data_IF_488606486039
#
_entry.id   IF_488606486039
#
_cell.length_a   1.000
_cell.length_b   1.000
_cell.length_c   1.000
_cell.angle_alpha   90.00
_cell.angle_beta   90.00
_cell.angle_gamma   90.00
#
_symmetry.space_group_name_H-M   'P 1'
#
loop_
_entity.id
_entity.type
_entity.pdbx_description
1 polymer ?
#
# COMPACT_ATOMS: atom_id res chain seq x y z
N UNK A 1 5.92 27.73 -7.87
CA UNK A 1 6.84 27.13 -7.10
C UNK A 1 7.54 25.56 -7.26
N UNK A 2 9.08 26.03 -7.04
CA UNK A 2 10.04 24.85 -7.79
C UNK A 2 10.25 23.36 -7.21
N UNK A 3 10.50 22.43 -7.29
CA UNK A 3 10.44 21.51 -6.80
C UNK A 3 11.25 21.60 -5.15
N UNK A 4 12.13 22.35 -5.58
CA UNK A 4 13.62 22.38 -4.54
C UNK A 4 12.91 23.15 -3.26
N UNK A 5 11.65 24.00 -3.84
CA UNK A 5 10.91 24.59 -2.73
C UNK A 5 10.38 24.12 -1.89
N UNK A 6 10.04 22.82 -2.31
CA UNK A 6 8.91 21.56 -1.78
C UNK A 6 9.60 21.29 0.00
N UNK A 7 8.88 21.07 0.92
CA UNK A 7 9.17 20.53 1.69
C UNK A 7 7.98 19.83 2.28
N UNK A 8 8.22 18.11 1.98
CA UNK A 8 7.03 16.84 2.63
C UNK A 8 7.27 16.42 3.67
N UNK A 9 6.40 16.91 4.70
CA UNK A 9 6.26 15.77 5.73
C UNK A 9 5.31 14.57 5.24
N UNK A 10 5.74 13.56 5.13
CA UNK A 10 5.40 12.45 4.65
C UNK A 10 4.75 11.30 5.77
N UNK A 11 3.39 11.00 6.58
CA UNK A 11 2.87 10.03 7.63
C UNK A 11 2.65 8.88 6.59
N UNK A 12 3.18 7.77 7.21
CA UNK A 12 3.22 6.38 6.97
C UNK A 12 2.72 5.16 8.48
N UNK A 13 2.04 4.50 8.45
CA UNK A 13 1.74 3.19 9.44
C UNK A 13 2.84 2.88 8.99
N UNK A 14 3.26 2.07 7.93
CA UNK A 14 4.02 0.94 7.72
C UNK A 14 5.17 1.75 6.52
N UNK A 15 6.17 2.39 6.37
CA UNK A 15 7.27 2.75 5.61
C UNK A 15 8.27 1.45 5.25
N UNK A 16 9.00 1.01 6.26
CA UNK A 16 9.98 -0.38 5.94
C UNK A 16 9.89 -0.89 6.81
N UNK A 17 9.13 -1.36 7.41
CA UNK A 17 9.41 -2.70 8.51
C UNK A 17 8.47 -3.79 8.18
N UNK A 18 7.68 -4.05 7.99
CA UNK A 18 6.83 -4.88 6.63
C UNK A 18 6.87 -4.46 5.18
N UNK A 19 7.40 -5.46 4.25
CA UNK A 19 7.47 -4.98 2.90
C UNK A 19 5.72 -5.72 2.21
N UNK A 20 5.28 -4.74 1.82
CA UNK A 20 3.92 -4.17 1.11
C UNK A 20 4.11 -3.09 -0.39
N UNK A 21 2.96 -3.99 -0.90
CA UNK A 21 2.95 -2.54 -2.19
C UNK A 21 3.09 -1.10 -2.32
N UNK A 22 2.02 -1.25 -0.72
CA UNK A 22 2.36 0.17 -0.72
C UNK A 22 3.54 0.90 -0.08
N UNK A 23 4.16 0.65 0.84
CA UNK A 23 5.38 1.23 1.52
C UNK A 23 6.22 0.68 0.28
N UNK A 24 6.42 -0.07 -0.56
CA UNK A 24 7.35 0.16 -1.90
C UNK A 24 7.29 1.12 -2.80
N UNK A 25 5.80 1.85 -2.92
CA UNK A 25 5.09 2.39 -3.69
C UNK A 25 5.52 4.11 -3.10
N UNK A 26 5.68 4.38 -1.70
CA UNK A 26 5.70 5.51 -0.82
C UNK A 26 7.83 5.50 -0.99
N UNK A 27 8.68 4.24 -0.90
CA UNK A 27 9.25 4.53 -1.36
C UNK A 27 10.20 5.09 -2.35
N UNK A 28 9.56 4.59 -3.72
CA UNK A 28 9.78 4.99 -5.05
C UNK A 28 9.58 6.36 -5.12
N UNK A 29 8.19 6.69 -4.33
CA UNK A 29 7.91 8.31 -4.94
C UNK A 29 8.87 9.37 -3.89
N UNK A 30 9.62 9.06 -2.73
CA UNK A 30 10.19 9.80 -1.95
C UNK A 30 11.91 9.93 -2.96
N UNK A 31 12.25 8.42 -3.31
CA UNK A 31 13.49 8.40 -4.31
C UNK A 31 13.15 9.75 -5.28
N UNK A 32 11.73 9.62 -5.93
CA UNK A 32 11.52 10.48 -7.32
C UNK A 32 11.57 11.80 -7.25
N UNK A 33 11.29 12.02 -5.84
CA UNK A 33 10.92 13.59 -5.37
C UNK A 33 11.93 13.86 -5.30
N UNK A 34 13.00 13.20 -4.12
CA UNK A 34 14.17 13.61 -3.66
C UNK A 34 15.71 13.89 -5.07
N UNK A 35 14.97 12.96 -5.92
CA UNK A 35 15.60 13.21 -7.32
C UNK A 35 15.61 14.58 -8.32
N UNK A 36 14.18 14.93 -7.68
CA UNK A 36 13.85 16.45 -8.39
C UNK A 36 14.33 17.48 -7.18
N UNK A 37 15.02 17.42 -5.94
CA UNK A 37 14.98 18.90 -5.48
C UNK A 37 14.06 18.98 -3.93
N UNK A 38 13.00 17.69 -3.96
CA UNK A 38 12.14 18.17 -2.93
C UNK A 38 12.81 17.74 -1.90
N UNK A 39 12.76 18.14 -0.32
CA UNK A 39 13.25 17.80 0.28
C UNK A 39 12.24 16.99 1.37
N UNK A 40 12.37 15.87 1.55
CA UNK A 40 11.21 15.24 2.39
C UNK A 40 11.62 14.71 3.73
N UNK A 41 10.54 14.66 4.80
CA UNK A 41 10.85 13.96 6.24
C UNK A 41 9.52 13.00 6.26
N UNK A 42 9.54 11.53 6.39
CA UNK A 42 8.94 10.51 6.91
C UNK A 42 8.69 10.45 8.27
N UNK A 43 7.47 10.27 8.43
CA UNK A 43 6.88 9.93 10.13
C UNK A 43 6.47 8.61 10.18
N UNK A 44 6.97 7.29 10.89
CA UNK A 44 6.46 6.11 11.08
C UNK A 44 6.41 5.07 11.83
N UNK A 45 5.95 4.65 12.51
CA UNK A 45 6.55 3.46 13.26
C UNK A 45 7.77 2.16 12.57
N UNK A 46 8.89 2.76 13.24
CA UNK A 46 10.33 1.72 13.17
C UNK A 46 10.71 0.51 14.07
N UNK A 47 11.27 -0.55 13.65
CA UNK A 47 11.31 -1.25 14.65
C UNK A 47 13.00 -1.72 14.47
N UNK A 48 14.13 -2.74 15.19
CA UNK A 48 15.27 -2.96 15.37
C UNK A 48 15.56 -3.79 13.57
N UNK A 49 14.29 -4.36 13.34
CA UNK A 49 14.89 -5.50 12.07
C UNK A 49 13.99 -4.98 11.05
N UNK A 50 14.11 -3.92 10.28
CA UNK A 50 13.40 -3.33 9.11
C UNK A 50 13.67 -4.61 7.94
N UNK A 51 12.31 -4.35 7.16
CA UNK A 51 12.33 -5.86 6.06
C UNK A 51 13.26 -4.68 4.90
N UNK A 52 13.50 -3.63 5.16
CA UNK A 52 14.42 -2.92 4.05
C UNK A 52 15.00 -1.86 4.52
N UNK A 53 15.57 -0.85 3.84
CA UNK A 53 16.16 0.18 4.37
C UNK A 53 15.37 1.67 4.02
N UNK A 54 14.89 2.00 4.43
CA UNK A 54 13.91 3.49 4.33
C UNK A 54 14.64 4.35 3.03
N UNK A 55 14.09 4.64 2.34
CA UNK A 55 14.51 5.78 1.37
C UNK A 55 14.14 7.05 1.99
N UNK A 56 14.67 8.15 2.20
CA UNK A 56 14.89 9.40 2.69
C UNK A 56 15.07 9.28 3.91
N UNK A 57 14.86 10.17 4.80
CA UNK A 57 14.93 10.98 6.39
C UNK A 57 13.83 10.44 6.83
N UNK A 58 13.61 8.94 7.82
CA UNK A 58 12.66 8.59 8.56
C UNK A 58 12.78 8.83 10.45
N UNK A 59 11.94 9.53 10.58
CA UNK A 59 12.04 9.97 11.90
C UNK A 59 10.95 8.58 12.73
N UNK A 60 11.20 8.08 13.57
CA UNK A 60 10.68 7.28 14.42
C UNK A 60 9.28 7.74 15.29
N UNK A 61 8.37 7.13 15.33
CA UNK A 61 6.92 7.73 15.87
C UNK A 61 6.65 6.37 17.21
N UNK A 62 6.23 6.70 18.17
CA UNK A 62 5.93 6.04 19.51
C UNK A 62 4.51 5.14 18.56
N UNK A 63 4.60 3.48 18.81
CA UNK A 63 3.91 2.69 17.82
C UNK A 63 3.61 1.74 19.00
N UNK A 64 2.54 0.93 19.08
CA UNK A 64 2.29 -0.24 19.80
C UNK A 64 1.71 -1.93 18.63
N UNK A 65 2.81 -2.49 18.93
CA UNK A 65 2.22 -4.22 17.84
C UNK A 65 1.12 -4.31 17.39
N UNK A 66 0.26 -4.51 16.53
CA UNK A 66 -0.67 -5.08 16.70
C UNK A 66 -1.23 -6.77 17.37
N UNK A 67 -2.38 -6.34 18.32
CA UNK A 67 -2.83 -7.95 18.53
C UNK A 67 -3.49 -9.08 17.92
N UNK A 68 -3.29 -10.14 18.03
CA UNK A 68 -4.20 -11.35 17.36
C UNK A 68 -3.04 -11.60 16.65
N UNK A 69 -2.29 -11.98 16.29
CA UNK A 69 -1.21 -13.14 15.22
C UNK A 69 -0.84 -11.84 14.19
N UNK A 70 -0.82 -10.34 14.33
CA UNK A 70 -0.93 -8.91 13.39
C UNK A 70 0.58 -8.63 14.11
N UNK A 71 1.41 -9.03 15.34
CA UNK A 71 2.44 -7.99 15.68
C UNK A 71 3.73 -7.72 14.77
N UNK A 72 3.42 -8.31 13.68
CA UNK A 72 4.49 -7.51 12.47
C UNK A 72 3.81 -6.22 12.38
N UNK A 73 2.42 -5.68 12.25
CA UNK A 73 2.06 -4.66 11.88
C UNK A 73 2.27 -3.61 13.51
N UNK A 74 2.43 -2.29 13.21
CA UNK A 74 2.22 -1.44 14.79
C UNK A 74 1.44 -0.15 14.32
N UNK A 75 0.21 -0.04 14.98
CA UNK A 75 -0.91 1.00 15.53
C UNK A 75 0.11 2.45 16.32
N UNK A 76 0.43 3.39 15.01
CA UNK A 76 1.07 4.65 15.66
C UNK A 76 0.05 5.01 16.66
N UNK A 77 0.34 5.25 17.72
CA UNK A 77 -0.47 5.98 18.83
C UNK A 77 -0.91 7.31 19.03
N UNK A 78 0.07 8.46 18.70
CA UNK A 78 0.21 9.63 18.83
C UNK A 78 0.84 10.39 17.90
N UNK A 79 0.62 11.41 17.60
CA UNK A 79 2.10 12.68 16.80
C UNK A 79 1.94 13.00 18.28
N UNK A 80 3.37 12.69 19.13
CA UNK A 80 3.97 12.50 20.09
C UNK A 80 4.54 14.10 20.17
N UNK A 81 4.56 14.75 21.22
CA UNK A 81 5.62 16.12 21.88
C UNK A 81 7.09 16.00 20.61
N UNK A 82 7.68 15.11 21.11
CA UNK A 82 9.15 14.92 20.44
C UNK A 82 9.01 15.15 18.75
N UNK A 83 8.01 14.28 17.99
CA UNK A 83 7.60 14.38 16.59
C UNK A 83 7.06 15.79 16.41
N UNK A 84 6.41 16.28 17.06
CA UNK A 84 5.82 17.64 16.45
C UNK A 84 6.83 18.81 16.85
N UNK A 85 7.85 18.75 17.68
CA UNK A 85 9.03 19.55 17.49
C UNK A 85 9.75 19.41 17.03
N UNK A 86 10.05 17.66 15.76
CA UNK A 86 11.50 17.57 14.56
C UNK A 86 10.09 18.08 13.39
N UNK A 87 8.89 17.90 13.51
CA UNK A 87 7.90 18.39 12.68
C UNK A 87 8.10 20.05 12.36
N UNK A 88 7.49 20.87 13.43
CA UNK A 88 8.20 22.09 13.55
C UNK A 88 9.76 22.66 13.20
N UNK A 89 10.39 22.33 13.55
CA UNK A 89 11.87 22.25 13.11
C UNK A 89 11.93 21.76 11.42
N UNK A 90 11.74 21.05 11.04
CA UNK A 90 11.52 20.72 9.36
C UNK A 90 10.66 21.48 8.51
N UNK A 91 9.72 22.62 9.43
CA UNK A 91 8.74 23.74 8.53
C UNK A 91 8.39 23.16 7.21
N UNK A 92 7.88 21.89 7.37
CA UNK A 92 7.02 21.49 6.43
C UNK A 92 6.30 22.62 5.48
N UNK A 93 6.32 22.61 3.71
CA UNK A 93 5.04 23.70 3.10
C UNK A 93 3.86 22.35 2.41
N UNK A 94 4.41 21.03 2.72
CA UNK A 94 3.27 20.30 2.74
C UNK A 94 3.15 18.69 3.46
N UNK A 95 2.09 18.85 3.44
CA UNK A 95 1.62 17.57 4.78
C UNK A 95 0.68 16.12 3.94
N UNK A 96 1.77 15.32 3.80
CA UNK A 96 1.04 14.27 2.92
C UNK A 96 1.15 13.12 4.11
N UNK A 97 -0.15 12.17 4.13
CA UNK A 97 -0.69 11.37 5.26
C UNK A 97 -0.95 10.14 3.99
N UNK A 98 -0.48 8.76 4.43
CA UNK A 98 -0.64 7.54 3.45
C UNK A 98 -1.86 6.36 4.12
N UNK A 99 -2.19 7.00 5.48
CA UNK A 99 -3.19 6.36 5.70
C UNK A 99 -4.18 7.22 7.17
N UNK A 100 -5.36 6.46 7.13
CA UNK A 100 -5.99 7.54 7.88
C UNK A 100 -6.08 7.20 9.40
N UNK A 101 -4.87 6.63 10.08
CA UNK A 101 -5.03 6.17 11.47
C UNK A 101 -4.66 7.64 12.70
N UNK A 102 -4.59 7.30 13.33
CA UNK A 102 -4.50 8.00 14.50
C UNK A 102 -3.32 8.91 14.99
N UNK A 103 -2.14 8.59 13.78
CA UNK A 103 -0.98 9.63 13.37
C UNK A 103 -1.36 10.16 12.19
N UNK A 104 -2.18 9.81 11.17
CA UNK A 104 -2.51 10.80 9.97
C UNK A 104 -3.11 11.50 10.72
N UNK A 105 -4.12 11.28 11.63
CA UNK A 105 -5.37 12.17 12.24
C UNK A 105 -4.47 13.48 12.56
N UNK A 106 -3.58 13.27 13.42
CA UNK A 106 -2.95 14.01 14.16
C UNK A 106 -2.11 15.34 13.62
N UNK A 107 -1.20 14.71 12.47
CA UNK A 107 -0.94 15.11 11.72
C UNK A 107 -1.28 16.14 10.51
N UNK A 108 -2.85 15.68 10.10
CA UNK A 108 -3.79 16.62 9.66
C UNK A 108 -4.63 18.08 10.83
N UNK A 109 -4.84 17.26 11.90
CA UNK A 109 -4.92 18.50 12.85
C UNK A 109 -3.89 19.20 12.83
N UNK A 110 -2.40 19.30 12.87
CA UNK A 110 -1.25 19.91 13.21
C UNK A 110 -1.56 20.89 11.86
N UNK A 111 -1.21 20.01 10.60
CA UNK A 111 -0.75 20.82 9.49
C UNK A 111 -1.77 22.02 8.90
N UNK A 112 -3.48 21.55 9.61
CA UNK A 112 -4.61 22.89 9.25
C UNK A 112 -4.49 23.88 10.20
N UNK A 113 -3.51 23.45 11.45
CA UNK A 113 -3.84 24.74 12.55
C UNK A 113 -2.13 25.44 12.07
N UNK A 114 -1.76 25.04 11.37
CA UNK A 114 -0.54 26.11 10.91
C UNK A 114 -0.96 26.46 9.41
N UNK A 115 -1.81 26.73 8.60
CA UNK A 115 -2.15 26.66 7.41
C UNK A 115 -1.17 26.26 6.62
N UNK A 116 -0.79 24.41 6.40
CA UNK A 116 -0.26 24.22 5.66
C UNK A 116 -1.42 23.23 4.78
N UNK A 117 -0.94 22.88 3.37
CA UNK A 117 -1.14 22.01 2.43
C UNK A 117 -1.37 20.84 2.75
N UNK A 118 -2.64 20.06 2.52
CA UNK A 118 -2.42 18.62 3.22
C UNK A 118 -3.24 17.55 2.28
N UNK A 119 -2.16 16.38 1.93
CA UNK A 119 -2.46 15.39 0.61
C UNK A 119 -2.94 14.18 1.70
N UNK A 120 -3.58 13.12 1.20
CA UNK A 120 -3.74 12.01 1.96
C UNK A 120 -3.88 11.28 0.10
N UNK A 121 -3.16 9.95 0.39
CA UNK A 121 -3.16 8.83 -0.21
C UNK A 121 -4.01 7.65 0.26
N UNK A 122 -4.56 7.48 -0.52
CA UNK A 122 -5.54 5.71 -0.23
C UNK A 122 -4.62 4.60 -0.88
N UNK A 123 -4.25 3.81 -0.30
CA UNK A 123 -3.40 2.56 -0.87
C UNK A 123 -4.07 1.31 -0.38
N UNK A 124 -4.49 0.99 0.94
CA UNK A 124 -4.87 0.23 1.65
C UNK A 124 -6.72 0.41 1.80
N UNK A 125 -7.34 -1.03 1.34
CA UNK A 125 -8.48 -0.54 1.48
C UNK A 125 -9.00 -1.42 3.11
N UNK A 126 -8.89 0.23 4.62
CA UNK A 126 -8.87 -0.69 5.57
C UNK A 126 -10.33 -0.99 5.96
N UNK A 127 -11.18 -0.66 5.28
CA UNK A 127 -12.80 -0.87 5.20
C UNK A 127 -13.24 -2.26 5.17
N UNK A 128 -12.06 -3.12 4.39
CA UNK A 128 -12.55 -4.57 4.27
C UNK A 128 -12.27 -5.37 5.61
N UNK A 129 -11.07 -4.96 6.15
CA UNK A 129 -10.53 -5.95 7.23
C UNK A 129 -11.49 -6.50 8.68
N UNK A 130 -12.52 -5.55 8.48
CA UNK A 130 -13.50 -6.33 10.03
C UNK A 130 -14.27 -7.22 9.31
N UNK A 131 -14.88 -7.53 8.20
CA UNK A 131 -15.51 -8.11 7.44
C UNK A 131 -14.19 -9.33 7.54
N UNK A 132 -13.27 -9.58 6.82
CA UNK A 132 -12.05 -10.37 7.37
C UNK A 132 -12.03 -11.26 8.72
N UNK A 133 -11.87 -10.30 9.46
CA UNK A 133 -12.05 -11.02 10.84
C UNK A 133 -13.58 -10.68 11.80
N UNK A 134 -14.58 -11.23 10.87
CA UNK A 134 -15.68 -11.47 11.39
C UNK A 134 -16.59 -10.40 12.44
N UNK A 135 -16.21 -9.41 11.96
CA UNK A 135 -16.58 -8.18 12.52
C UNK A 135 -17.20 -7.23 11.54
N UNK A 136 -18.04 -7.52 10.69
CA UNK A 136 -18.56 -6.88 9.45
C UNK A 136 -19.27 -5.80 9.98
N UNK A 137 -19.93 -5.76 11.13
CA UNK A 137 -21.39 -5.13 11.55
C UNK A 137 -20.31 -3.47 12.15
N UNK A 138 -19.34 -3.43 11.83
CA UNK A 138 -18.18 -2.39 12.37
C UNK A 138 -17.82 -2.09 10.76
N UNK A 139 -18.13 -1.91 9.53
CA UNK A 139 -17.55 -2.05 8.02
C UNK A 139 -17.94 -0.40 8.29
N UNK A 140 -19.99 0.43 8.21
CA UNK A 140 -20.67 1.56 8.03
C UNK A 140 -19.95 2.47 8.69
N UNK A 141 -19.85 1.81 10.20
CA UNK A 141 -19.25 3.09 11.27
C UNK A 141 -17.32 3.63 10.88
N UNK A 142 -16.71 2.52 10.28
CA UNK A 142 -15.43 2.53 9.73
C UNK A 142 -15.42 3.32 8.64
N UNK A 143 -16.00 3.27 7.65
CA UNK A 143 -16.73 4.03 6.14
C UNK A 143 -16.75 5.47 6.61
N UNK A 144 -17.96 5.69 7.60
CA UNK A 144 -18.14 6.91 8.69
C UNK A 144 -16.94 7.51 9.07
N UNK A 145 -16.42 6.96 9.66
CA UNK A 145 -14.68 7.67 10.01
C UNK A 145 -13.60 7.97 8.77
N UNK A 146 -13.52 7.31 7.71
CA UNK A 146 -12.53 7.37 6.81
C UNK A 146 -13.06 8.39 5.76
N UNK A 147 -14.46 8.90 5.66
CA UNK A 147 -15.20 9.92 4.97
C UNK A 147 -14.65 11.18 5.63
N UNK A 148 -14.94 10.36 6.72
CA UNK A 148 -14.90 12.44 7.70
C UNK A 148 -13.05 12.37 7.48
N UNK A 149 -12.57 12.06 7.90
CA UNK A 149 -11.23 12.01 7.38
C UNK A 149 -10.38 12.42 6.42
N UNK A 150 -10.78 11.73 5.34
CA UNK A 150 -11.17 12.35 4.03
C UNK A 150 -11.67 13.13 3.25
N UNK A 151 -12.20 13.74 3.69
CA UNK A 151 -13.24 15.48 3.52
C UNK A 151 -12.24 16.50 4.72
N UNK A 152 -11.10 16.27 5.43
CA UNK A 152 -10.46 16.99 6.05
C UNK A 152 -8.93 17.57 5.41
N UNK A 153 -9.04 17.06 4.59
CA UNK A 153 -7.82 17.00 3.71
C UNK A 153 -8.04 18.27 2.41
N UNK A 154 -7.02 18.91 1.51
CA UNK A 154 -7.18 19.95 0.60
C UNK A 154 -7.64 18.58 -0.66
N UNK A 155 -6.63 17.92 -0.78
CA UNK A 155 -6.25 16.96 -1.97
C UNK A 155 -6.17 15.36 -1.54
N UNK A 156 -7.00 14.60 -2.27
CA UNK A 156 -6.75 13.32 -2.25
C UNK A 156 -6.40 12.18 -3.49
N UNK A 157 -5.34 11.88 -3.73
CA UNK A 157 -4.90 10.84 -4.33
C UNK A 157 -4.96 9.00 -4.46
N UNK A 158 -5.83 8.76 -5.55
CA UNK A 158 -5.63 7.47 -5.22
C UNK A 158 -5.22 6.33 -6.72
N UNK A 159 -4.39 5.34 -6.73
CA UNK A 159 -3.88 4.65 -7.49
C UNK A 159 -4.64 4.33 -8.99
N UNK A 160 -6.07 4.32 -9.30
CA UNK A 160 -6.64 4.26 -9.72
C UNK A 160 -8.47 4.76 -9.78
N UNK A 161 -8.85 4.50 -10.96
CA UNK A 161 -10.75 5.09 -10.99
C UNK A 161 -10.90 4.59 -9.73
N UNK A 162 -11.16 3.12 -9.80
CA UNK A 162 -11.99 2.38 -8.77
C UNK A 162 -11.80 2.93 -7.25
N UNK A 163 -10.85 2.98 -7.13
CA UNK A 163 -10.25 3.25 -5.32
C UNK A 163 -11.20 4.66 -5.03
N UNK A 164 -10.70 5.75 -6.51
CA UNK A 164 -11.27 7.32 -6.76
C UNK A 164 -13.35 6.93 -6.15
N UNK A 165 -13.93 6.20 -7.42
CA UNK A 165 -15.30 5.81 -7.24
C UNK A 165 -15.79 5.21 -6.08
N UNK A 166 -14.69 4.40 -5.34
CA UNK A 166 -15.10 3.64 -3.34
C UNK A 166 -15.47 4.98 -2.77
N UNK A 167 -14.41 5.97 -2.88
CA UNK A 167 -14.57 7.46 -2.30
C UNK A 167 -15.71 7.99 -2.56
N UNK A 168 -15.49 8.30 -4.23
CA UNK A 168 -16.76 9.07 -3.87
C UNK A 168 -18.12 8.47 -3.45
N UNK A 169 -18.82 7.53 -3.73
CA UNK A 169 -19.69 6.28 -3.37
C UNK A 169 -19.73 6.36 -1.35
N UNK A 170 -19.13 6.42 -0.62
CA UNK A 170 -18.83 6.89 0.54
C UNK A 170 -18.88 8.31 1.43
N UNK A 171 -19.29 8.87 0.28
CA UNK A 171 -19.70 10.67 0.10
C UNK A 171 -18.72 11.71 0.19
N UNK A 172 -17.00 11.51 0.38
CA UNK A 172 -16.24 12.00 0.17
C UNK A 172 -16.13 13.37 -0.86
N UNK A 173 -16.45 14.45 -0.74
CA UNK A 173 -16.28 15.67 -0.99
C UNK A 173 -15.08 16.67 -1.82
N UNK A 174 -13.98 15.74 -0.81
CA UNK A 174 -12.33 16.44 -1.15
C UNK A 174 -11.87 16.08 -2.79
N UNK A 175 -11.44 17.08 -3.54
CA UNK A 175 -11.21 16.68 -4.73
C UNK A 175 -10.14 15.40 -5.05
N UNK A 176 -10.49 14.34 -5.67
CA UNK A 176 -9.86 13.43 -6.16
C UNK A 176 -8.67 13.58 -7.04
N UNK A 177 -7.91 12.79 -7.05
CA UNK A 177 -6.81 12.89 -8.47
C UNK A 177 -6.38 11.28 -8.79
N UNK A 178 -6.16 10.83 -10.21
CA UNK A 178 -5.67 9.81 -10.05
C UNK A 178 -4.12 10.04 -10.16
N UNK A 179 -3.39 9.35 -9.30
CA UNK A 179 -2.14 9.24 -9.04
C UNK A 179 -1.69 7.84 -9.59
N UNK A 180 -1.45 7.02 -10.20
CA UNK A 180 -0.90 5.89 -10.48
C UNK A 180 0.29 5.24 -9.84
N UNK A 181 0.51 3.92 -9.31
CA UNK A 181 1.72 3.86 -8.62
C UNK A 181 2.62 3.57 -10.50
N UNK A 182 4.00 3.90 -10.21
CA UNK A 182 5.06 3.40 -11.26
C UNK A 182 5.30 2.52 -11.24
N UNK A 183 5.92 1.62 -11.92
CA UNK A 183 6.90 0.55 -12.53
C UNK A 183 8.53 1.10 -12.68
N UNK A 184 9.35 -0.10 -12.09
CA UNK A 184 10.54 0.38 -12.50
C UNK A 184 10.73 -0.12 -13.64
N UNK A 185 10.71 0.37 -15.25
CA UNK A 185 11.19 -0.27 -16.34
C UNK A 185 12.35 -1.10 -16.38
N UNK A 186 13.48 -0.03 -16.09
CA UNK A 186 14.96 -0.89 -15.78
C UNK A 186 14.81 -2.68 -15.15
N UNK A 187 13.99 -2.35 -14.51
CA UNK A 187 13.59 -3.90 -14.12
C UNK A 187 12.94 -4.97 -14.50
N UNK A 188 11.51 -4.01 -14.74
CA UNK A 188 10.44 -5.07 -15.55
C UNK A 188 10.18 -4.21 -16.97
N UNK A 189 11.19 -5.12 -17.77
CA UNK A 189 11.06 -4.82 -19.09
C UNK A 189 10.94 -6.34 -20.13
N UNK A 190 10.17 -6.40 -21.34
CA UNK A 190 10.42 -7.55 -22.22
C UNK A 190 11.48 -7.99 -22.31
N UNK A 191 12.70 -7.22 -22.50
CA UNK A 191 13.77 -7.32 -23.06
C UNK A 191 14.40 -8.35 -21.79
N UNK A 192 13.93 -8.06 -20.55
CA UNK A 192 14.09 -9.69 -19.35
C UNK A 192 13.87 -10.93 -19.76
N UNK A 193 13.10 -10.94 -20.71
CA UNK A 193 12.15 -12.45 -21.03
C UNK A 193 13.78 -13.13 -20.91
N UNK A 194 13.71 -14.69 -20.55
CA UNK A 194 14.60 -15.61 -20.97
C UNK A 194 13.83 -16.63 -21.03
N UNK A 195 14.32 -17.33 -22.61
CA UNK A 195 13.56 -18.77 -22.42
C UNK A 195 14.87 -19.85 -21.86
N UNK A 196 15.61 -19.66 -21.56
CA UNK A 196 16.60 -20.69 -20.86
C UNK A 196 15.81 -20.57 -19.59
N UNK A 197 15.50 -19.58 -18.39
CA UNK A 197 15.18 -19.69 -17.16
C UNK A 197 13.32 -20.14 -17.41
N UNK A 198 12.53 -19.84 -18.44
CA UNK A 198 11.07 -20.44 -18.80
C UNK A 198 11.69 -22.08 -19.02
N UNK A 199 12.44 -22.71 -19.57
CA UNK A 199 12.78 -23.98 -19.83
C UNK A 199 13.19 -24.74 -18.83
N UNK A 200 13.88 -23.94 -17.76
CA UNK A 200 14.57 -24.64 -16.43
C UNK A 200 13.62 -24.60 -15.66
N UNK A 201 12.09 -23.97 -15.38
CA UNK A 201 11.25 -24.35 -14.90
C UNK A 201 9.90 -25.19 -15.42
N UNK A 202 10.47 -26.09 -16.39
CA UNK A 202 9.49 -27.48 -17.40
C UNK A 202 8.74 -26.09 -18.54
N UNK A 203 8.63 -25.27 -18.44
CA UNK A 203 7.77 -24.70 -19.07
C UNK A 203 8.51 -24.68 -20.84
N UNK A 204 7.58 -25.24 -21.62
CA UNK A 204 8.37 -25.46 -23.16
C UNK A 204 7.77 -23.84 -23.87
N UNK A 205 8.89 -23.31 -24.83
CA UNK A 205 8.96 -22.14 -25.42
C UNK A 205 7.71 -21.56 -25.73
N UNK A 206 6.31 -22.10 -26.11
CA UNK A 206 5.53 -21.77 -26.54
C UNK A 206 3.60 -22.44 -26.02
N UNK A 207 4.18 -22.71 -24.86
CA UNK A 207 3.41 -23.38 -23.41
C UNK A 207 2.64 -22.17 -23.22
N UNK A 208 1.13 -21.91 -23.14
CA UNK A 208 0.12 -20.83 -22.18
C UNK A 208 0.62 -21.29 -20.86
N UNK A 209 1.27 -20.41 -20.18
CA UNK A 209 1.42 -19.67 -18.65
C UNK A 209 0.43 -18.87 -18.04
N UNK A 210 -0.22 -19.32 -17.13
CA UNK A 210 -0.97 -18.86 -15.72
C UNK A 210 -0.08 -18.43 -14.74
N UNK A 211 0.04 -17.24 -14.57
CA UNK A 211 0.77 -17.02 -13.51
C UNK A 211 -0.03 -15.69 -12.24
N UNK A 212 0.07 -16.84 -10.81
CA UNK A 212 0.05 -15.58 -9.46
C UNK A 212 0.77 -15.08 -8.74
N UNK A 213 0.35 -13.77 -8.77
CA UNK A 213 2.33 -13.38 -8.26
C UNK A 213 1.55 -12.36 -6.98
N UNK A 214 1.31 -12.90 -6.10
CA UNK A 214 0.94 -11.95 -4.50
C UNK A 214 1.04 -12.86 -3.30
N UNK A 215 0.87 -12.36 -2.04
CA UNK A 215 0.74 -13.09 -1.02
C UNK A 215 -0.88 -13.92 -1.32
N UNK A 216 -0.39 -15.39 -0.72
CA UNK A 216 -1.72 -16.63 -0.83
C UNK A 216 -3.15 -15.97 0.31
N UNK A 217 -3.98 -14.80 -0.01
CA UNK A 217 -4.70 -14.66 1.09
C UNK A 217 -6.00 -14.36 -0.15
N UNK A 218 -6.93 -15.27 0.98
CA UNK A 218 -8.04 -15.19 -0.29
C UNK A 218 -8.82 -14.47 -0.59
N UNK A 219 -8.80 -12.63 -0.21
CA UNK A 219 -9.46 -11.78 -0.86
C UNK A 219 -8.20 -11.09 -1.84
N UNK A 220 -7.15 -11.81 -2.10
CA UNK A 220 -6.56 -11.89 -3.68
C UNK A 220 -7.14 -12.43 -4.91
N UNK A 221 -8.61 -12.78 -4.67
CA UNK A 221 -9.09 -13.57 -5.94
C UNK A 221 -8.48 -14.75 -5.87
N UNK A 222 -7.93 -15.89 -4.57
CA UNK A 222 -7.25 -17.19 -4.91
C UNK A 222 -8.59 -18.15 -5.23
N UNK A 223 -9.87 -17.62 -4.88
CA UNK A 223 -11.02 -18.28 -5.50
C UNK A 223 -11.29 -18.17 -7.47
N UNK A 224 -11.02 -16.87 -7.60
CA UNK A 224 -11.62 -16.68 -9.06
C UNK A 224 -10.65 -16.97 -9.84
N UNK A 225 -9.16 -16.97 -9.14
CA UNK A 225 -7.75 -17.63 -9.98
C UNK A 225 -7.75 -19.25 -10.32
N UNK A 226 -8.07 -20.02 -8.95
CA UNK A 226 -8.77 -21.38 -9.22
C UNK A 226 -9.66 -21.80 -10.40
N UNK A 227 -11.00 -21.02 -10.14
CA UNK A 227 -12.32 -21.49 -11.15
C UNK A 227 -12.06 -21.15 -12.07
N UNK A 228 -10.39 -20.16 -12.89
CA UNK A 228 -10.42 -19.89 -14.10
C UNK A 228 -9.05 -20.92 -14.28
N UNK A 229 -8.49 -21.84 -13.83
CA UNK A 229 -7.44 -22.67 -14.00
C UNK A 229 -8.80 -24.10 -14.44
N UNK A 230 -9.25 -24.27 -13.71
CA UNK A 230 -10.64 -25.05 -13.72
C UNK A 230 -11.01 -25.03 -15.51
N UNK A 231 -11.97 -23.74 -15.07
CA UNK A 231 -12.90 -23.85 -16.46
C UNK A 231 -11.63 -23.80 -17.83
N UNK A 232 -10.30 -23.55 -17.70
CA UNK A 232 -9.12 -23.57 -18.35
C UNK A 232 -9.35 -25.68 -19.13
N UNK A 233 -8.86 -26.48 -17.74
CA UNK A 233 -8.94 -27.77 -17.98
C UNK A 233 -10.28 -28.36 -18.35
N UNK A 234 -11.39 -27.81 -17.94
CA UNK A 234 -12.49 -28.13 -17.95
C UNK A 234 -12.73 -28.15 -19.65
N UNK A 235 -12.50 -26.76 -20.70
CA UNK A 235 -12.19 -26.93 -21.92
C UNK A 235 -11.23 -27.38 -22.72
N UNK A 236 -10.49 -28.29 -22.29
CA UNK A 236 -8.73 -28.93 -22.62
C UNK A 236 -8.06 -27.91 -23.17
N UNK A 237 -8.48 -26.99 -22.52
CA UNK A 237 -6.73 -26.17 -23.16
C UNK A 237 -5.83 -26.42 -22.41
N UNK A 238 -4.63 -26.57 -23.18
CA UNK A 238 -3.34 -26.66 -22.75
C UNK A 238 -2.66 -25.73 -22.07
N UNK A 239 -2.02 -25.65 -21.52
CA UNK A 239 -2.08 -24.66 -19.92
C UNK A 239 -1.04 -25.06 -18.76
N UNK A 240 -0.24 -24.03 -18.31
CA UNK A 240 0.78 -24.65 -16.98
C UNK A 240 0.37 -23.55 -15.86
N UNK A 241 0.46 -23.73 -14.75
CA UNK A 241 -0.51 -22.78 -13.66
C UNK A 241 1.18 -22.36 -13.04
N UNK A 242 1.58 -21.38 -12.44
CA UNK A 242 2.51 -20.77 -11.69
C UNK A 242 2.10 -20.29 -10.86
N UNK A 243 2.12 -20.58 -9.57
CA UNK A 243 1.87 -19.30 -8.17
C UNK A 243 3.39 -19.14 -7.56
N UNK A 244 3.23 -17.59 -7.50
CA UNK A 244 4.71 -17.23 -6.65
C UNK A 244 4.17 -15.88 -5.80
N UNK A 245 4.53 -16.84 -4.34
CA UNK A 245 4.09 -16.35 -3.32
C UNK A 245 3.95 -17.12 -1.97
N UNK A 246 3.40 -16.91 -1.00
CA UNK A 246 3.22 -17.14 0.04
C UNK A 246 2.27 -16.85 0.74
N UNK A 247 1.42 -17.49 1.72
CA UNK A 247 0.51 -16.94 2.83
C UNK A 247 -0.51 -17.94 3.53
N UNK A 248 -1.69 -17.87 4.41
CA UNK A 248 -2.21 -18.48 5.10
C UNK A 248 -3.06 -19.18 3.79
N UNK A 249 -3.15 -18.92 3.06
CA UNK A 249 -4.35 -19.80 1.71
C UNK A 249 -3.58 -20.49 1.06
N UNK A 250 -2.40 -20.62 1.48
CA UNK A 250 -1.38 -21.89 0.66
C UNK A 250 -1.76 -23.19 0.34
N UNK A 251 -2.26 -23.83 1.59
CA UNK A 251 -2.89 -25.16 1.29
C UNK A 251 -4.24 -25.25 0.60
N UNK A 252 -4.98 -24.26 1.20
CA UNK A 252 -6.29 -23.97 0.08
C UNK A 252 -6.09 -23.93 -1.31
N UNK A 253 -5.72 -23.44 -1.76
CA UNK A 253 -5.09 -23.03 -3.25
C UNK A 253 -4.60 -24.58 -3.58
N UNK A 254 -3.50 -25.35 -2.97
CA UNK A 254 -2.96 -26.02 -3.62
C UNK A 254 -3.96 -27.77 -3.71
N UNK A 255 -5.08 -27.63 -2.63
CA UNK A 255 -6.09 -28.28 -3.06
C UNK A 255 -7.12 -27.96 -4.03
N UNK A 256 -7.34 -27.00 -4.57
CA UNK A 256 -7.88 -26.10 -6.01
C UNK A 256 -7.41 -26.94 -7.19
N UNK A 257 -6.64 -26.45 -6.89
CA UNK A 257 -5.22 -25.77 -7.95
C UNK A 257 -4.10 -27.04 -7.44
N UNK A 258 -3.84 -28.34 -7.86
CA UNK A 258 -2.65 -29.23 -7.74
C UNK A 258 -1.92 -29.25 -8.61
N UNK A 259 -2.09 -28.29 -9.69
CA UNK A 259 -1.03 -28.71 -10.75
C UNK A 259 0.04 -27.56 -10.67
N UNK A 260 -0.33 -26.51 -9.89
CA UNK A 260 0.37 -25.05 -9.64
C UNK A 260 1.58 -24.85 -8.95
#
# INVERSE_FOLDING_TARGET
>A
MKPTDLRVALFSGNYNYVRDGANQALNMLVDYLMRHGVTVRIYSPTTETPAFEPTGDLVSVPAVPIPGGRGEYKIALRLAAETRADLAAFAPNIVHVSAPEVLGHGAVTWARRHGLATIASLHTRFETYPAYYRLGFLVPLLIKGMTRFYNRVDQIVTPGQSTADILRDWGVKTPIRIWARGVNHDRFNPGRRSEEWRRSLGLGDDEFAVGFLGRLVLEKGLDIFAEVCRALTERGIAHRVLVIGDGPARDWLAERVPEA
#
